data_IF_610454493109
#
_entry.id   IF_610454493109
#
_cell.length_a   1.000
_cell.length_b   1.000
_cell.length_c   1.000
_cell.angle_alpha   90.00
_cell.angle_beta   90.00
_cell.angle_gamma   90.00
#
_symmetry.space_group_name_H-M   'P 1'
#
loop_
_entity.id
_entity.type
_entity.pdbx_description
1 polymer ?
#
# COMPACT_ATOMS: atom_id res chain seq x y z
N UNK A 1 -26.09 16.30 23.76
CA UNK A 1 -25.69 17.27 23.10
C UNK A 1 -25.88 17.29 21.43
N UNK A 2 -26.89 17.63 20.85
CA UNK A 2 -26.86 18.22 19.30
C UNK A 2 -25.73 18.34 18.52
N UNK A 3 -25.48 17.19 17.36
CA UNK A 3 -23.93 18.03 16.85
C UNK A 3 -24.89 18.65 15.74
N UNK A 4 -24.01 19.85 15.66
CA UNK A 4 -24.00 20.54 14.46
C UNK A 4 -22.99 20.37 13.48
N UNK A 5 -22.17 19.96 13.87
CA UNK A 5 -21.19 19.99 12.55
C UNK A 5 -20.83 18.83 12.66
N UNK A 6 -20.33 17.92 12.09
CA UNK A 6 -19.46 16.22 11.88
C UNK A 6 -18.46 16.26 10.96
N UNK A 7 -17.44 15.75 11.62
CA UNK A 7 -15.60 16.11 10.66
C UNK A 7 -15.27 14.33 10.24
N UNK A 8 -15.43 14.10 9.36
CA UNK A 8 -15.35 12.96 8.70
C UNK A 8 -14.35 12.92 8.44
N UNK A 9 -12.80 11.84 8.99
CA UNK A 9 -11.47 11.77 8.10
C UNK A 9 -11.20 10.37 7.48
N UNK A 10 -11.14 10.72 6.24
CA UNK A 10 -11.05 9.24 5.49
C UNK A 10 -11.70 8.31 6.04
N UNK A 11 -13.22 8.25 5.99
CA UNK A 11 -14.19 7.30 6.41
C UNK A 11 -14.78 5.96 5.61
N UNK A 12 -14.28 5.84 4.59
CA UNK A 12 -14.48 5.03 3.83
C UNK A 12 -13.25 3.99 3.34
N UNK A 13 -11.93 4.50 4.06
CA UNK A 13 -10.62 3.90 3.69
C UNK A 13 -10.91 2.21 3.37
N UNK A 14 -11.66 1.64 4.82
CA UNK A 14 -11.79 -0.12 5.42
C UNK A 14 -12.89 -0.15 4.96
N UNK A 15 -13.73 0.18 4.29
CA UNK A 15 -15.27 0.12 4.01
C UNK A 15 -15.58 -0.84 2.45
N UNK A 16 -16.45 -1.81 2.98
CA UNK A 16 -16.90 -2.08 1.80
C UNK A 16 -17.64 -1.40 0.41
N UNK A 17 -17.79 -1.37 -0.89
CA UNK A 17 -18.46 -0.59 -1.50
C UNK A 17 -20.10 -0.39 -0.97
N UNK A 18 -20.54 -1.22 -0.56
CA UNK A 18 -21.97 -1.44 -0.12
C UNK A 18 -22.12 -0.94 1.50
N UNK A 19 -21.00 -0.86 2.52
CA UNK A 19 -20.85 0.51 3.55
C UNK A 19 -20.68 1.52 2.99
N UNK A 20 -20.16 2.11 1.83
CA UNK A 20 -20.14 3.24 1.37
C UNK A 20 -21.28 3.56 1.13
N UNK A 21 -22.22 3.11 0.45
CA UNK A 21 -23.46 3.62 0.35
C UNK A 21 -24.42 3.89 1.35
N UNK A 22 -24.40 2.97 2.63
CA UNK A 22 -25.29 3.00 3.89
C UNK A 22 -24.44 4.30 4.46
N UNK A 23 -23.16 4.60 4.17
CA UNK A 23 -22.62 5.48 4.96
C UNK A 23 -23.29 7.06 4.17
N UNK A 24 -23.49 7.10 3.19
CA UNK A 24 -23.72 7.79 2.28
C UNK A 24 -25.40 8.58 2.56
N UNK A 25 -26.10 7.32 2.66
CA UNK A 25 -27.28 7.92 2.73
C UNK A 25 -27.48 8.13 4.47
N UNK A 26 -26.30 7.76 5.09
CA UNK A 26 -26.74 8.33 6.95
C UNK A 26 -26.16 9.90 6.47
N UNK A 27 -25.17 10.35 6.39
CA UNK A 27 -24.51 11.28 5.34
C UNK A 27 -25.68 12.71 5.21
N UNK A 28 -26.53 12.05 4.12
CA UNK A 28 -27.60 12.61 3.45
C UNK A 28 -28.96 12.80 4.37
N UNK A 29 -28.99 11.76 5.04
CA UNK A 29 -30.19 11.85 6.67
C UNK A 29 -29.40 13.32 7.51
N UNK A 30 -28.51 13.28 7.92
CA UNK A 30 -27.76 14.34 8.75
C UNK A 30 -27.71 15.90 8.44
N UNK A 31 -27.74 15.89 7.03
CA UNK A 31 -27.75 16.87 6.44
C UNK A 31 -29.19 17.46 5.73
N UNK A 32 -30.36 16.68 6.11
CA UNK A 32 -31.36 16.74 6.17
C UNK A 32 -31.88 17.55 7.53
N UNK A 33 -31.27 16.71 8.51
CA UNK A 33 -31.57 17.80 9.82
C UNK A 33 -30.61 18.49 10.48
N UNK A 34 -29.96 19.18 9.47
CA UNK A 34 -29.54 20.46 8.95
C UNK A 34 -28.31 20.33 10.15
N UNK A 35 -27.47 18.89 9.94
CA UNK A 35 -26.15 18.72 10.34
C UNK A 35 -25.30 19.05 9.32
N UNK A 36 -24.51 20.49 9.43
CA UNK A 36 -22.89 20.48 8.32
C UNK A 36 -22.23 19.29 8.53
N UNK A 37 -21.47 19.11 7.54
CA UNK A 37 -20.46 18.21 7.30
C UNK A 37 -19.17 18.62 7.16
N UNK A 38 -18.62 18.35 7.32
CA UNK A 38 -16.61 18.29 6.65
C UNK A 38 -16.03 16.84 6.28
N UNK A 39 -16.09 16.35 4.86
CA UNK A 39 -15.54 15.42 4.76
C UNK A 39 -14.20 15.49 4.00
N UNK A 40 -13.43 14.73 4.11
CA UNK A 40 -12.06 14.90 4.13
C UNK A 40 -11.55 12.93 3.54
N UNK A 41 -10.99 13.06 1.96
CA UNK A 41 -10.79 12.13 1.08
C UNK A 41 -10.16 12.03 0.22
N UNK A 42 -9.39 11.33 -0.23
CA UNK A 42 -8.55 11.38 -1.38
C UNK A 42 -9.17 10.73 -2.73
N UNK A 43 -10.37 9.97 -2.49
CA UNK A 43 -11.22 9.19 -3.70
C UNK A 43 -12.10 10.46 -3.96
N UNK A 44 -11.87 11.20 -5.10
CA UNK A 44 -12.70 11.84 -5.66
C UNK A 44 -14.04 12.18 -6.42
N UNK A 45 -14.09 10.89 -6.97
CA UNK A 45 -15.23 10.18 -7.02
C UNK A 45 -16.25 10.23 -5.80
N UNK A 46 -15.85 9.90 -4.98
CA UNK A 46 -16.57 9.90 -3.30
C UNK A 46 -17.29 11.70 -3.02
N UNK A 47 -15.83 12.47 -2.97
CA UNK A 47 -16.18 14.26 -2.72
C UNK A 47 -16.55 15.01 -3.99
N UNK A 48 -16.87 14.18 -5.21
CA UNK A 48 -17.86 15.00 -6.30
C UNK A 48 -19.53 14.51 -6.18
N UNK A 49 -19.68 13.38 -5.48
CA UNK A 49 -20.67 12.46 -5.29
C UNK A 49 -21.60 12.94 -3.91
N UNK A 50 -21.01 13.49 -2.68
CA UNK A 50 -21.51 14.27 -2.02
C UNK A 50 -21.65 15.69 -1.62
N UNK A 51 -20.68 16.20 -2.26
CA UNK A 51 -20.10 17.53 -1.22
C UNK A 51 -20.26 18.88 -2.20
N UNK A 52 -21.31 19.48 -1.05
CA UNK A 52 -21.46 21.16 -2.18
C UNK A 52 -20.47 21.77 -2.87
N UNK A 53 -19.01 21.92 -1.93
CA UNK A 53 -18.08 22.20 -2.45
C UNK A 53 -16.96 21.98 -1.81
N UNK A 54 -16.03 21.99 -2.72
CA UNK A 54 -14.56 20.94 -2.59
C UNK A 54 -13.77 22.11 -2.16
N UNK A 55 -12.77 22.28 -1.41
CA UNK A 55 -11.33 23.69 -1.16
C UNK A 55 -10.15 21.70 -1.27
N UNK A 56 -9.43 22.40 -1.68
CA UNK A 56 -8.13 21.81 -1.97
C UNK A 56 -7.03 22.43 -1.43
N UNK A 57 -6.33 21.67 -0.63
CA UNK A 57 -4.86 21.79 0.44
C UNK A 57 -4.14 20.79 -0.72
N UNK A 58 -2.60 21.70 -0.97
CA UNK A 58 -1.50 20.76 -0.96
C UNK A 58 -0.52 21.40 -0.40
N UNK A 59 0.32 20.57 0.34
CA UNK A 59 1.89 20.69 1.17
C UNK A 59 0.98 22.00 2.38
N UNK A 60 0.29 21.30 3.12
CA UNK A 60 -0.53 21.85 4.26
C UNK A 60 -1.12 23.61 3.40
N UNK A 61 -0.79 24.20 2.31
CA UNK A 61 -1.69 24.90 2.14
C UNK A 61 -2.67 25.38 1.28
N UNK A 62 -3.86 26.20 1.45
CA UNK A 62 -5.07 26.31 0.76
C UNK A 62 -4.58 26.36 -0.45
N UNK A 63 -5.28 25.82 -1.09
CA UNK A 63 -4.87 25.79 -2.37
C UNK A 63 -6.44 27.19 -3.39
N UNK A 64 -7.43 26.77 -3.41
CA UNK A 64 -8.85 27.15 -3.48
C UNK A 64 -9.90 26.24 -3.03
N UNK A 65 -11.32 27.25 -3.19
CA UNK A 65 -12.33 26.28 -2.92
C UNK A 65 -13.71 26.61 -4.44
N UNK A 66 -14.00 25.55 -4.78
CA UNK A 66 -14.96 25.42 -6.18
C UNK A 66 -16.17 24.72 -5.78
N UNK A 67 -17.29 25.15 -6.29
CA UNK A 67 -18.78 24.22 -6.25
C UNK A 67 -17.99 23.07 -7.08
N UNK A 68 -18.25 21.86 -6.46
CA UNK A 68 -18.38 20.64 -6.66
C UNK A 68 -18.68 20.46 -7.96
N UNK A 69 -19.62 20.97 -8.73
CA UNK A 69 -20.44 20.53 -10.05
C UNK A 69 -19.61 21.33 -11.00
N UNK A 70 -18.61 22.24 -10.84
CA UNK A 70 -17.75 22.94 -11.53
C UNK A 70 -16.42 22.16 -11.82
N UNK A 71 -16.38 21.36 -10.84
CA UNK A 71 -15.00 20.96 -10.82
C UNK A 71 -15.04 19.13 -11.95
N UNK A 72 -14.03 18.22 -12.11
CA UNK A 72 -14.11 17.27 -12.32
C UNK A 72 -12.72 16.51 -12.15
N UNK A 73 -12.43 15.45 -12.00
CA UNK A 73 -11.45 14.60 -11.50
C UNK A 73 -10.25 14.86 -11.68
N UNK A 74 -10.24 15.10 -12.86
CA UNK A 74 -8.88 15.76 -13.79
C UNK A 74 -8.17 17.60 -13.14
N UNK A 75 -9.71 18.37 -13.14
CA UNK A 75 -9.13 19.35 -12.82
C UNK A 75 -8.52 19.47 -11.11
N UNK A 76 -9.30 18.41 -10.20
CA UNK A 76 -8.85 18.46 -8.72
C UNK A 76 -7.82 17.79 -8.34
N UNK A 77 -7.39 16.81 -9.59
CA UNK A 77 -5.94 16.64 -9.36
C UNK A 77 -4.87 16.93 -9.74
N UNK A 78 -5.15 17.90 -10.62
CA UNK A 78 -4.09 19.34 -11.43
C UNK A 78 -3.95 20.16 -10.50
N UNK A 79 -5.13 20.34 -9.42
CA UNK A 79 -5.15 21.41 -8.53
C UNK A 79 -4.40 21.04 -7.15
N UNK A 80 -4.51 19.87 -6.60
CA UNK A 80 -3.87 18.94 -5.76
C UNK A 80 -2.19 18.67 -6.09
N UNK A 81 -1.86 18.18 -7.37
CA UNK A 81 -0.46 18.03 -8.27
C UNK A 81 0.09 19.48 -8.11
N UNK A 82 -0.60 20.39 -8.77
CA UNK A 82 0.13 21.38 -8.96
C UNK A 82 0.64 21.27 -10.99
N UNK A 83 0.20 20.10 -11.31
CA UNK A 83 0.67 20.55 -12.72
C UNK A 83 -0.50 18.94 -13.74
N UNK A 84 -0.64 19.66 -14.65
CA UNK A 84 -1.47 18.32 -15.40
C UNK A 84 -1.02 17.45 -15.23
N UNK A 85 -1.15 16.02 -15.53
CA UNK A 85 -0.73 14.75 -15.64
C UNK A 85 -0.90 13.95 -16.68
N UNK A 86 -0.48 14.60 -17.70
CA UNK A 86 -0.49 13.78 -18.92
C UNK A 86 -0.37 12.32 -19.34
N UNK A 87 0.52 11.84 -18.21
CA UNK A 87 0.27 10.42 -18.17
C UNK A 87 0.54 9.96 -16.67
N UNK A 88 -0.93 9.58 -16.57
CA UNK A 88 -1.21 9.27 -15.35
C UNK A 88 -0.28 8.03 -14.67
N UNK A 89 0.23 7.06 -16.06
CA UNK A 89 0.44 5.69 -16.07
C UNK A 89 1.68 5.72 -16.59
N UNK A 90 3.14 5.12 -16.43
CA UNK A 90 4.10 5.26 -17.64
C UNK A 90 3.90 3.83 -18.78
N UNK A 91 4.27 4.59 -19.88
CA UNK A 91 3.85 3.16 -21.14
C UNK A 91 4.19 1.92 -20.57
N UNK A 92 3.05 0.88 -20.67
CA UNK A 92 3.84 -0.56 -20.17
C UNK A 92 4.89 -1.05 -21.37
N UNK A 93 6.00 -1.19 -20.82
CA UNK A 93 6.69 -1.85 -21.59
C UNK A 93 6.80 -3.25 -21.19
N UNK A 94 6.50 -4.21 -22.35
CA UNK A 94 6.19 -5.86 -21.96
C UNK A 94 7.79 -6.48 -21.82
N UNK A 95 8.25 -6.26 -20.37
CA UNK A 95 9.63 -6.65 -20.34
C UNK A 95 9.27 -8.34 -20.01
N UNK A 96 8.36 -9.12 -19.42
CA UNK A 96 8.22 -10.37 -19.21
C UNK A 96 8.60 -11.44 -20.28
N UNK A 97 9.14 -12.46 -19.55
CA UNK A 97 9.66 -13.40 -20.26
C UNK A 97 9.09 -15.09 -20.31
N UNK A 98 9.38 -16.10 -21.21
CA UNK A 98 8.49 -17.51 -20.44
C UNK A 98 9.34 -17.75 -19.43
N UNK A 99 10.08 -17.61 -18.52
CA UNK A 99 10.80 -17.98 -17.47
C UNK A 99 10.20 -17.73 -16.28
N UNK A 100 9.78 -19.28 -15.63
CA UNK A 100 8.58 -18.71 -14.59
C UNK A 100 10.05 -18.66 -13.15
N UNK A 101 10.32 -17.65 -12.44
CA UNK A 101 10.52 -17.28 -11.33
C UNK A 101 10.51 -17.87 -10.32
N UNK A 102 8.87 -17.78 -10.17
CA UNK A 102 8.34 -18.14 -8.98
C UNK A 102 6.87 -18.91 -9.17
N UNK A 103 6.84 -19.84 -8.21
CA UNK A 103 5.26 -20.73 -8.89
C UNK A 103 4.68 -20.97 -7.29
N UNK A 104 3.71 -21.13 -7.21
CA UNK A 104 2.87 -21.51 -5.67
C UNK A 104 1.87 -22.15 -6.40
N UNK A 105 1.90 -23.88 -5.90
CA UNK A 105 0.67 -24.54 -6.06
C UNK A 105 0.23 -25.37 -4.56
N UNK A 106 -0.97 -25.33 -4.98
CA UNK A 106 -2.18 -25.27 -3.91
C UNK A 106 -1.75 -24.73 -2.50
N UNK A 107 -1.89 -23.96 -2.70
CA UNK A 107 -0.75 -23.10 -1.36
C UNK A 107 -1.90 -22.72 -0.10
N UNK A 108 -2.47 -23.28 0.95
CA UNK A 108 -3.38 -23.32 1.83
C UNK A 108 -3.00 -22.79 3.35
N UNK A 109 -3.28 -22.17 4.04
CA UNK A 109 -3.33 -21.54 5.05
C UNK A 109 -3.51 -22.66 6.24
N UNK A 110 -2.94 -22.53 7.50
CA UNK A 110 -3.21 -23.29 8.54
C UNK A 110 -4.61 -23.25 9.18
N UNK A 111 -4.88 -21.46 8.88
CA UNK A 111 -6.04 -21.02 9.36
C UNK A 111 -7.73 -21.36 8.38
N UNK A 112 -8.40 -22.03 8.85
CA UNK A 112 -9.04 -22.54 8.01
C UNK A 112 -10.01 -21.24 7.22
N UNK A 113 -10.01 -20.19 7.71
CA UNK A 113 -10.80 -18.89 7.48
C UNK A 113 -10.46 -18.29 6.53
N UNK A 114 -8.30 -18.45 6.40
CA UNK A 114 -8.06 -18.02 5.44
C UNK A 114 -7.88 -18.03 4.08
N UNK A 115 -6.57 -18.03 3.06
CA UNK A 115 -6.61 -18.39 1.89
C UNK A 115 -6.41 -19.80 1.62
N UNK A 116 -6.94 -20.45 1.04
CA UNK A 116 -7.06 -22.29 -0.03
C UNK A 116 -6.79 -22.06 -1.02
N UNK A 117 -6.02 -23.61 -1.60
CA UNK A 117 -5.86 -23.42 -3.06
C UNK A 117 -5.12 -22.51 -3.83
N UNK A 118 -4.14 -21.39 -3.17
CA UNK A 118 -3.62 -20.49 -4.26
C UNK A 118 -2.62 -21.14 -5.28
N UNK A 119 -2.85 -20.98 -5.90
CA UNK A 119 -1.77 -21.64 -7.38
C UNK A 119 -1.91 -19.96 -8.00
N UNK A 120 -0.23 -19.67 -8.49
CA UNK A 120 0.11 -19.01 -9.94
C UNK A 120 1.51 -19.37 -10.09
N UNK A 121 1.58 -18.47 -11.09
CA UNK A 121 2.78 -18.53 -11.83
C UNK A 121 3.08 -16.96 -11.90
N UNK A 122 4.57 -16.63 -11.89
CA UNK A 122 5.54 -15.72 -11.74
C UNK A 122 6.40 -15.46 -12.81
N UNK A 123 6.12 -14.98 -13.59
CA UNK A 123 7.54 -14.66 -14.85
C UNK A 123 8.39 -13.51 -14.57
N UNK A 124 9.62 -14.36 -15.13
CA UNK A 124 10.63 -12.80 -15.20
C UNK A 124 10.35 -11.40 -15.68
N UNK A 125 10.59 -10.51 -14.92
CA UNK A 125 10.09 -8.91 -15.48
C UNK A 125 8.46 -8.69 -15.89
N UNK A 126 7.75 -10.15 -15.25
CA UNK A 126 6.30 -9.82 -15.00
C UNK A 126 5.87 -9.09 -13.37
N UNK A 127 4.88 -8.10 -13.85
CA UNK A 127 3.88 -7.53 -12.84
C UNK A 127 2.86 -8.60 -12.53
N UNK A 128 2.61 -9.46 -11.43
CA UNK A 128 1.25 -10.41 -11.29
C UNK A 128 0.47 -9.32 -10.85
N UNK A 129 -0.51 -8.94 -10.74
CA UNK A 129 -2.01 -8.23 -10.47
C UNK A 129 -2.43 -9.20 -9.12
N UNK A 130 -2.81 -8.89 -7.80
CA UNK A 130 -3.20 -9.85 -7.31
C UNK A 130 -4.64 -9.01 -6.74
N UNK A 131 -5.63 -9.08 -7.14
CA UNK A 131 -7.07 -8.37 -7.36
C UNK A 131 -8.19 -9.22 -6.12
N UNK A 132 -8.80 -8.33 -5.81
CA UNK A 132 -9.95 -8.88 -4.49
C UNK A 132 -10.45 -8.12 -3.33
N UNK A 133 -11.60 -8.09 -2.92
CA UNK A 133 -12.48 -7.75 -2.40
C UNK A 133 -12.01 -7.21 -0.75
N UNK A 134 -12.37 -6.29 0.42
CA UNK A 134 -11.37 -6.29 1.51
C UNK A 134 -11.88 -7.93 2.10
N UNK A 135 -11.19 -8.24 2.64
CA UNK A 135 -10.76 -9.66 3.52
C UNK A 135 -10.92 -10.92 2.05
N UNK A 136 -10.55 -11.03 1.12
CA UNK A 136 -10.24 -11.70 0.21
C UNK A 136 -9.08 -12.34 0.38
N UNK A 137 -8.38 -12.24 1.46
CA UNK A 137 -7.13 -12.96 1.84
C UNK A 137 -5.90 -13.20 1.29
N UNK A 138 -5.82 -11.63 0.61
CA UNK A 138 -4.42 -11.29 -0.42
C UNK A 138 -3.48 -11.13 0.62
N UNK A 139 -3.76 -9.91 1.81
CA UNK A 139 -2.32 -9.90 2.30
C UNK A 139 -2.12 -10.74 3.01
N UNK A 140 -3.10 -12.13 3.51
CA UNK A 140 -2.43 -13.08 4.47
C UNK A 140 -1.89 -14.20 3.32
N UNK A 141 -2.44 -13.99 2.47
CA UNK A 141 -1.41 -15.56 1.12
C UNK A 141 -0.19 -14.59 1.02
N UNK A 142 0.48 -13.22 0.20
CA UNK A 142 1.57 -12.99 0.55
C UNK A 142 2.56 -13.00 1.98
N UNK A 143 1.33 -13.05 2.78
CA UNK A 143 2.26 -12.40 3.97
C UNK A 143 2.87 -14.75 4.39
N UNK A 144 2.03 -15.25 3.89
CA UNK A 144 2.33 -16.99 4.06
C UNK A 144 3.34 -16.92 3.14
N UNK A 145 3.30 -16.66 1.82
CA UNK A 145 4.22 -17.30 0.80
C UNK A 145 5.91 -15.99 1.37
N UNK A 146 5.78 -14.84 2.20
CA UNK A 146 6.87 -14.36 2.77
C UNK A 146 7.32 -15.06 3.66
N UNK A 147 6.65 -16.45 4.78
CA UNK A 147 6.93 -17.09 5.43
C UNK A 147 6.41 -16.38 7.16
N UNK A 148 5.98 -15.19 6.61
CA UNK A 148 5.32 -14.53 8.47
C UNK A 148 4.02 -16.01 8.94
N UNK A 149 3.30 -16.39 7.72
CA UNK A 149 1.95 -17.06 7.94
C UNK A 149 2.42 -18.72 8.08
N UNK A 150 1.97 -19.18 9.08
CA UNK A 150 2.40 -20.76 8.60
C UNK A 150 0.89 -21.13 7.32
N UNK A 151 1.38 -22.33 6.83
CA UNK A 151 0.83 -22.83 5.64
C UNK A 151 0.11 -24.56 6.13
N UNK A 152 -0.53 -25.19 6.13
CA UNK A 152 -0.77 -26.59 6.23
C UNK A 152 -0.50 -27.72 4.92
N UNK A 153 -0.60 -26.94 3.41
CA UNK A 153 -0.04 -27.66 2.56
C UNK A 153 0.02 -26.85 1.57
N UNK A 154 0.63 -27.42 0.24
CA UNK A 154 0.95 -26.66 -1.01
C UNK A 154 2.54 -26.63 -1.07
N UNK A 155 3.05 -25.99 -1.79
CA UNK A 155 4.54 -26.02 -2.31
C UNK A 155 4.64 -24.63 -2.88
N UNK A 156 5.99 -24.14 -2.91
CA UNK A 156 6.44 -23.24 -3.66
C UNK A 156 7.44 -23.58 -4.09
N UNK A 157 8.01 -23.19 -5.23
CA UNK A 157 8.56 -23.23 -6.61
C UNK A 157 9.91 -21.33 -6.68
N UNK A 158 10.90 -21.78 -6.80
CA UNK A 158 11.79 -21.02 -7.07
C UNK A 158 13.21 -21.32 -7.75
N UNK A 159 13.02 -20.24 -9.13
CA UNK A 159 13.53 -21.00 -10.77
C UNK A 159 13.27 -22.34 -10.52
N UNK A 160 12.16 -23.14 -10.56
CA UNK A 160 11.69 -24.58 -10.93
C UNK A 160 11.94 -25.41 -9.61
N UNK A 161 13.22 -25.07 -8.85
CA UNK A 161 13.35 -26.32 -7.44
C UNK A 161 12.19 -25.70 -6.20
N UNK A 162 11.86 -26.86 -5.85
CA UNK A 162 11.30 -26.61 -4.50
C UNK A 162 11.89 -25.99 -3.59
N UNK A 163 10.70 -25.09 -2.67
CA UNK A 163 11.96 -24.01 -1.56
C UNK A 163 10.75 -24.04 -0.35
N UNK A 164 11.53 -24.51 0.71
CA UNK A 164 10.73 -24.20 2.37
C UNK A 164 10.88 -22.72 2.75
N UNK A 165 9.85 -21.81 2.59
CA UNK A 165 9.91 -20.84 2.90
C UNK A 165 9.04 -20.73 4.69
N UNK A 166 9.53 -21.34 5.85
CA UNK A 166 9.26 -20.96 6.89
C UNK A 166 9.17 -19.56 7.94
N UNK A 167 9.89 -19.17 7.32
CA UNK A 167 10.37 -18.00 8.28
C UNK A 167 11.04 -16.90 7.05
N UNK A 168 10.38 -15.18 7.38
CA UNK A 168 10.82 -14.17 6.81
C UNK A 168 12.18 -14.54 6.08
N UNK A 169 13.29 -14.60 6.65
CA UNK A 169 14.87 -14.74 6.37
C UNK A 169 15.12 -15.83 5.24
N UNK A 170 13.86 -16.83 5.28
CA UNK A 170 14.19 -17.66 4.15
C UNK A 170 14.00 -17.26 2.98
N UNK A 171 12.75 -16.47 2.61
CA UNK A 171 12.82 -15.66 1.74
C UNK A 171 13.32 -14.46 1.41
N UNK A 172 14.13 -13.82 2.38
CA UNK A 172 14.76 -12.59 2.02
C UNK A 172 16.34 -13.11 1.76
N UNK A 173 16.84 -14.38 1.95
CA UNK A 173 17.90 -15.26 1.73
C UNK A 173 17.87 -15.43 -0.19
N UNK A 174 16.62 -15.61 -0.32
CA UNK A 174 16.50 -15.85 -2.00
C UNK A 174 16.06 -14.35 -2.64
N UNK A 175 16.29 -13.44 -2.41
CA UNK A 175 15.82 -12.53 -3.05
C UNK A 175 14.94 -11.83 -2.90
N UNK A 176 13.46 -12.44 -2.03
CA UNK A 176 12.29 -12.04 -1.96
C UNK A 176 12.13 -11.14 -1.00
N UNK A 177 11.32 -9.89 -1.43
CA UNK A 177 11.36 -9.06 -0.08
C UNK A 177 9.63 -8.79 -0.09
N UNK A 178 8.75 -8.21 0.82
CA UNK A 178 7.58 -7.53 1.32
C UNK A 178 7.16 -6.24 1.93
N UNK A 179 6.42 -5.40 0.56
CA UNK A 179 6.62 -4.68 1.55
C UNK A 179 4.96 -4.20 1.99
N UNK A 180 5.05 -4.12 3.09
CA UNK A 180 3.81 -3.79 4.18
C UNK A 180 2.87 -3.30 3.58
N UNK A 181 1.21 -3.48 3.61
CA UNK A 181 0.37 -2.44 3.65
C UNK A 181 0.25 -1.37 4.60
N UNK A 182 0.47 -1.91 5.89
CA UNK A 182 0.45 -0.81 6.60
C UNK A 182 1.55 -0.68 7.46
N UNK A 183 2.29 0.46 6.71
CA UNK A 183 3.23 1.21 7.09
C UNK A 183 3.99 1.23 8.35
N UNK A 184 3.23 1.78 9.10
CA UNK A 184 3.02 2.24 10.43
C UNK A 184 2.70 1.20 11.88
N UNK A 185 2.12 0.24 11.52
CA UNK A 185 1.97 -0.81 12.25
C UNK A 185 3.04 -2.19 11.79
N UNK A 186 3.89 -2.39 10.92
CA UNK A 186 4.70 -3.14 10.27
C UNK A 186 5.86 -2.94 9.25
N UNK A 187 5.75 -1.67 8.81
CA UNK A 187 6.67 -1.25 7.64
C UNK A 187 7.47 -0.42 7.95
N UNK A 188 7.79 0.53 9.68
CA UNK A 188 8.40 1.56 9.92
C UNK A 188 8.41 1.45 11.35
N UNK A 189 9.55 1.35 11.80
CA UNK A 189 10.16 1.53 13.35
C UNK A 189 10.06 2.95 13.60
N UNK A 190 9.25 3.26 13.96
CA UNK A 190 9.08 4.72 14.32
C UNK A 190 9.96 5.59 15.37
N UNK A 191 10.04 4.73 16.55
CA UNK A 191 11.08 5.12 17.27
C UNK A 191 12.85 5.12 17.08
N UNK A 192 12.77 4.52 15.91
CA UNK A 192 14.23 4.55 15.43
C UNK A 192 14.52 5.89 14.04
N UNK A 193 15.97 6.47 13.78
CA UNK A 193 15.88 6.93 12.91
C UNK A 193 15.50 6.89 11.24
N UNK A 194 15.75 7.66 10.43
CA UNK A 194 15.60 7.22 8.87
C UNK A 194 16.74 6.66 8.67
N UNK A 195 17.64 6.94 9.08
CA UNK A 195 19.27 6.52 8.99
C UNK A 195 18.72 4.57 9.23
N UNK A 196 18.33 4.24 10.55
CA UNK A 196 18.39 2.84 11.14
C UNK A 196 17.24 2.65 10.50
N UNK A 197 15.93 2.97 9.45
CA UNK A 197 15.02 2.39 9.32
C UNK A 197 15.79 1.98 7.72
N UNK A 198 16.05 2.90 7.01
CA UNK A 198 16.54 2.47 5.75
C UNK A 198 17.84 1.51 5.60
N UNK A 199 18.34 1.27 7.02
CA UNK A 199 19.47 0.09 6.80
C UNK A 199 19.24 -1.29 7.62
N UNK A 200 18.26 -1.10 8.48
CA UNK A 200 17.95 -2.57 9.21
C UNK A 200 17.96 -3.54 8.51
N UNK A 201 16.69 -3.50 7.40
CA UNK A 201 16.70 -4.91 6.70
C UNK A 201 17.73 -5.19 5.91
N UNK A 202 19.13 -4.88 5.86
CA UNK A 202 19.83 -5.13 5.31
C UNK A 202 21.49 -4.80 5.93
N UNK A 203 21.45 -5.14 7.38
CA UNK A 203 22.61 -4.60 8.37
C UNK A 203 23.56 -5.57 8.14
N UNK A 204 23.51 -7.21 7.96
CA UNK A 204 24.23 -8.24 7.66
C UNK A 204 25.09 -7.56 6.07
N UNK A 205 24.96 -7.29 5.42
CA UNK A 205 25.83 -6.59 4.49
C UNK A 205 26.81 -5.57 4.98
N UNK A 206 26.35 -5.24 5.73
CA UNK A 206 27.28 -3.87 6.46
C UNK A 206 28.14 -4.09 7.60
N UNK A 207 28.38 -5.24 7.86
CA UNK A 207 29.23 -5.84 8.98
C UNK A 207 30.46 -6.33 8.37
N UNK A 208 31.53 -5.14 8.90
CA UNK A 208 32.98 -5.79 9.41
C UNK A 208 33.27 -6.37 10.42
N UNK A 209 34.28 -7.59 9.90
CA UNK A 209 35.19 -8.62 10.37
C UNK A 209 33.19 -9.28 10.74
N UNK A 210 32.37 -9.51 10.83
CA UNK A 210 30.75 -9.84 10.85
C UNK A 210 30.65 -9.83 12.34
N UNK A 211 30.74 -8.97 12.99
CA UNK A 211 30.35 -8.22 13.94
C UNK A 211 30.49 -6.72 14.60
N UNK A 212 30.83 -6.22 13.16
CA UNK A 212 30.64 -4.26 13.90
C UNK A 212 30.20 -3.77 12.52
N UNK A 213 29.28 -3.14 12.81
CA UNK A 213 28.75 -2.24 11.23
C UNK A 213 30.14 -1.76 10.72
N UNK A 214 29.54 -1.37 9.73
CA UNK A 214 30.95 -0.39 8.49
C UNK A 214 29.96 0.95 8.49
N UNK A 215 29.31 2.44 9.34
CA UNK A 215 29.00 3.24 9.59
C UNK A 215 29.38 4.31 8.50
N UNK A 216 30.36 4.19 7.69
CA UNK A 216 30.70 4.86 6.07
C UNK A 216 29.96 4.24 5.29
N UNK A 217 29.67 2.99 4.94
CA UNK A 217 29.25 2.12 4.13
C UNK A 217 27.37 2.29 4.54
N UNK A 218 27.30 2.17 5.58
CA UNK A 218 25.55 2.56 5.75
C UNK A 218 25.30 4.15 5.23
N UNK A 219 26.02 5.38 5.68
CA UNK A 219 25.99 5.97 5.51
C UNK A 219 25.63 6.63 4.10
N UNK A 220 26.45 6.06 3.00
CA UNK A 220 26.67 6.19 2.05
C UNK A 220 24.80 5.32 0.88
N UNK A 221 24.80 4.21 1.95
CA UNK A 221 23.35 3.89 1.22
C UNK A 221 22.27 4.75 1.63
N UNK A 222 22.48 5.18 2.86
CA UNK A 222 21.24 5.90 3.68
C UNK A 222 21.30 7.14 2.57
N UNK A 223 22.55 7.83 2.18
CA UNK A 223 21.96 9.23 1.41
C UNK A 223 21.77 8.92 -0.17
N UNK A 224 22.14 7.41 -0.61
CA UNK A 224 21.74 7.50 -2.32
C UNK A 224 20.32 7.14 -1.84
N UNK A 225 19.88 6.17 -0.71
CA UNK A 225 18.77 6.30 -0.57
C UNK A 225 17.19 7.41 -0.63
N UNK A 226 17.68 8.01 0.40
CA UNK A 226 17.17 9.79 0.19
C UNK A 226 17.06 10.56 -0.79
N UNK A 227 18.54 10.26 -1.12
CA UNK A 227 18.43 11.08 -2.96
C UNK A 227 17.36 10.51 -4.14
N UNK A 228 17.19 9.25 -3.69
CA UNK A 228 16.76 8.34 -4.97
C UNK A 228 15.49 8.99 -4.93
N UNK A 229 14.81 8.90 -3.72
CA UNK A 229 13.54 8.74 -3.18
C UNK A 229 12.83 10.08 -2.29
N UNK A 230 13.75 10.81 -2.52
CA UNK A 230 13.49 12.30 -2.10
C UNK A 230 12.97 12.52 -1.33
N UNK A 231 14.01 11.57 0.51
CA UNK A 231 13.20 11.67 1.55
C UNK A 231 13.38 12.89 2.29
N UNK A 232 12.50 13.04 2.28
CA UNK A 232 12.73 14.74 3.27
C UNK A 232 13.25 14.41 4.75
N UNK A 233 14.47 14.87 5.05
CA UNK A 233 14.87 15.27 6.21
C UNK A 233 15.21 16.01 7.07
#
# INVERSE_FOLDING_TARGET
NECRVLILDEPTSSLTEHEVEALFRIIADLKADGVSVIYISHKMEEILRISDEVTIMRDGKYIGTWPSRELTTDAIITHMVGRKLDNLYPPRERCATDEVVFELQDFTSINPRSFRGASFQLHKGEILGVGGLVGAQRTELMEGVFGIRAHERGRALYKGSEVAINRPRDAITRGIALLTEDRRASGILGVLSVSDNVSVASLDQYLKYRVMLDDGKIEKLVQANVSRLSIKT
#
